data_IF_362588014694
#
_entry.id   IF_362588014694
#
_cell.length_a   1.000
_cell.length_b   1.000
_cell.length_c   1.000
_cell.angle_alpha   90.00
_cell.angle_beta   90.00
_cell.angle_gamma   90.00
#
_symmetry.space_group_name_H-M   'P 1'
#
loop_
_entity.id
_entity.type
_entity.pdbx_description
1 polymer ?
#
# COMPACT_ATOMS: atom_id res chain seq x y z
N UNK A 1 -15.91 -0.83 5.20
CA UNK A 1 -14.27 -1.39 5.15
C UNK A 1 -14.04 0.04 4.75
N UNK A 2 -12.33 0.23 5.39
CA UNK A 2 -11.99 1.83 5.87
C UNK A 2 -10.37 1.52 4.47
N UNK A 3 -10.37 2.17 4.15
CA UNK A 3 -8.63 2.44 3.31
C UNK A 3 -7.65 2.86 4.16
N UNK A 4 -6.95 2.58 4.91
CA UNK A 4 -5.86 3.36 5.23
C UNK A 4 -4.65 3.28 4.31
N UNK A 5 -4.07 4.68 4.13
CA UNK A 5 -3.11 4.90 3.26
C UNK A 5 -2.00 5.21 3.75
N UNK A 6 -0.65 4.55 3.98
CA UNK A 6 0.95 4.78 4.45
C UNK A 6 1.72 5.39 3.06
N UNK A 7 1.39 6.61 2.85
CA UNK A 7 2.01 7.20 2.01
C UNK A 7 3.64 7.73 2.40
N UNK A 8 4.42 7.06 1.96
CA UNK A 8 5.75 7.22 2.31
C UNK A 8 6.62 7.45 1.10
N UNK A 9 6.53 7.01 -0.05
CA UNK A 9 7.14 8.26 -0.96
C UNK A 9 6.47 8.15 -2.16
N UNK A 10 7.26 8.43 -3.55
CA UNK A 10 6.44 8.49 -4.78
C UNK A 10 5.06 7.57 -5.18
N UNK A 11 5.15 7.01 -4.54
CA UNK A 11 3.72 5.78 -4.67
C UNK A 11 2.85 6.70 -4.13
N UNK A 12 3.19 7.19 -3.22
CA UNK A 12 2.06 7.68 -2.37
C UNK A 12 1.50 8.85 -2.78
N UNK A 13 2.29 9.58 -4.17
CA UNK A 13 1.55 10.53 -4.96
C UNK A 13 0.48 9.71 -5.77
N UNK A 14 0.82 8.65 -6.36
CA UNK A 14 -0.46 7.50 -7.36
C UNK A 14 -1.36 7.68 -6.17
N UNK A 15 -1.38 6.44 -4.70
CA UNK A 15 -2.04 6.31 -4.32
C UNK A 15 -3.11 7.33 -3.71
N UNK A 16 -2.86 8.84 -3.39
CA UNK A 16 -3.47 9.98 -3.03
C UNK A 16 -4.58 10.47 -4.35
N UNK A 17 -3.69 10.30 -5.76
CA UNK A 17 -4.63 10.54 -6.78
C UNK A 17 -5.65 9.24 -6.56
N UNK A 18 -5.60 8.04 -6.40
CA UNK A 18 -7.02 6.79 -6.43
C UNK A 18 -7.61 7.60 -4.43
N UNK A 19 -7.04 7.84 -4.38
CA UNK A 19 -7.91 8.47 -2.49
C UNK A 19 -8.75 9.76 -2.90
N UNK A 20 -8.29 10.85 -3.85
CA UNK A 20 -8.80 11.35 -4.15
C UNK A 20 -10.19 11.03 -5.24
N UNK A 21 -10.08 9.97 -6.27
CA UNK A 21 -11.34 9.32 -7.07
C UNK A 21 -12.08 8.44 -6.41
N UNK A 22 -11.48 7.33 -5.40
CA UNK A 22 -11.98 6.43 -4.65
C UNK A 22 -13.10 7.16 -3.48
N UNK A 23 -12.78 8.50 -2.89
CA UNK A 23 -13.53 9.12 -2.15
C UNK A 23 -14.69 9.82 -2.96
N UNK A 24 -14.88 9.51 -4.69
CA UNK A 24 -15.80 9.98 -5.89
C UNK A 24 -16.49 8.46 -6.04
N UNK A 25 -16.54 7.43 -5.78
CA UNK A 25 -17.35 6.31 -5.77
C UNK A 25 -16.71 4.49 -6.05
N UNK A 26 -15.26 4.36 -6.58
CA UNK A 26 -15.01 3.05 -6.74
C UNK A 26 -14.65 2.05 -5.59
N UNK A 27 -14.10 2.89 -4.65
CA UNK A 27 -14.10 1.80 -3.38
C UNK A 27 -15.28 2.08 -2.04
N UNK A 28 -16.14 3.34 -2.41
CA UNK A 28 -16.90 3.43 -1.67
C UNK A 28 -18.72 2.56 -1.42
N UNK A 29 -18.47 1.87 -0.27
CA UNK A 29 -19.65 0.77 -0.15
C UNK A 29 -19.39 -0.56 -0.12
N UNK A 30 -18.49 -0.73 -0.91
CA UNK A 30 -17.93 -2.21 -1.06
C UNK A 30 -17.86 -2.90 0.50
N UNK A 31 -18.77 -3.89 1.15
CA UNK A 31 -18.57 -4.56 2.25
C UNK A 31 -17.49 -5.51 1.82
N UNK A 32 -16.20 -5.52 3.16
CA UNK A 32 -14.92 -6.21 3.21
C UNK A 32 -14.56 -5.91 4.05
N UNK A 33 -13.15 -6.55 4.36
CA UNK A 33 -11.90 -6.63 5.21
C UNK A 33 -11.88 -4.70 5.15
N UNK A 34 -10.84 -4.54 6.07
CA UNK A 34 -10.28 -3.09 5.84
C UNK A 34 -8.71 -3.20 4.77
N UNK A 35 -8.77 -2.53 4.50
CA UNK A 35 -7.73 -2.19 3.84
C UNK A 35 -6.24 -1.38 4.04
N UNK A 36 -5.09 -1.99 4.19
CA UNK A 36 -3.79 -1.13 4.26
C UNK A 36 -2.80 -0.95 3.37
N UNK A 37 -2.92 -0.02 2.49
CA UNK A 37 -1.60 0.29 1.42
C UNK A 37 -0.50 1.57 1.92
N UNK A 38 0.36 0.03 1.71
CA UNK A 38 2.05 0.82 2.51
C UNK A 38 2.32 1.40 0.43
N UNK A 39 2.56 2.62 0.82
CA UNK A 39 3.06 2.99 -0.50
C UNK A 39 4.20 4.02 -0.49
N UNK A 40 4.84 2.68 -1.19
CA UNK A 40 6.74 3.35 -1.61
C UNK A 40 7.37 3.04 -0.37
N UNK A 41 8.98 3.48 -0.42
CA UNK A 41 9.93 2.74 0.35
C UNK A 41 10.00 2.48 1.76
N UNK A 42 10.14 1.41 2.14
CA UNK A 42 10.02 1.73 3.90
C UNK A 42 11.90 1.63 4.15
N UNK A 43 12.21 2.36 5.17
CA UNK A 43 13.49 2.51 5.54
C UNK A 43 13.73 2.07 7.00
N UNK A 44 14.45 1.46 7.21
CA UNK A 44 14.75 0.60 8.39
C UNK A 44 14.14 2.11 10.25
N UNK A 45 14.21 2.54 9.53
CA UNK A 45 14.31 3.77 10.96
C UNK A 45 12.43 3.83 10.52
N UNK A 46 11.28 3.78 9.30
CA UNK A 46 10.57 3.81 9.53
C UNK A 46 9.90 2.12 9.57
N UNK A 47 10.22 1.20 9.79
CA UNK A 47 10.21 -0.42 9.71
C UNK A 47 9.27 -0.56 10.47
N UNK A 48 9.46 -0.01 12.09
CA UNK A 48 8.55 -0.39 13.59
C UNK A 48 7.24 0.26 12.59
N UNK A 49 6.93 1.87 13.03
CA UNK A 49 6.21 2.58 12.40
C UNK A 49 4.98 2.08 11.62
N UNK A 50 5.77 1.43 10.60
CA UNK A 50 4.88 1.10 9.63
C UNK A 50 4.39 -0.03 10.31
N UNK A 51 4.71 -0.92 10.81
CA UNK A 51 4.32 -2.58 11.64
C UNK A 51 3.21 -1.95 12.60
N UNK A 52 3.21 -0.93 13.02
CA UNK A 52 2.88 -0.92 14.44
C UNK A 52 1.17 0.13 13.40
N UNK A 53 1.18 0.65 12.60
CA UNK A 53 0.44 1.27 12.16
C UNK A 53 -0.44 0.09 10.98
N UNK A 54 0.40 -0.27 10.40
CA UNK A 54 -0.74 -1.75 9.94
C UNK A 54 -1.47 -2.72 11.31
N UNK A 55 -0.56 -3.06 12.46
CA UNK A 55 -1.22 -3.31 13.56
C UNK A 55 -2.16 -2.89 14.37
N UNK A 56 -2.20 -1.50 14.04
CA UNK A 56 -3.48 -0.58 14.71
C UNK A 56 -5.02 -1.23 13.72
N UNK A 57 -4.89 -1.12 12.60
CA UNK A 57 -6.39 -1.96 11.67
C UNK A 57 -6.65 -2.91 12.34
N UNK A 58 -7.87 -2.77 12.58
CA UNK A 58 -8.49 -4.38 13.22
C UNK A 58 -8.93 -5.08 12.30
N UNK A 59 -8.82 -6.55 12.16
CA UNK A 59 -9.20 -7.67 11.96
C UNK A 59 -10.33 -8.04 11.34
N UNK A 60 -11.19 -8.24 10.38
CA UNK A 60 -10.07 -8.84 8.85
C UNK A 60 -9.16 -7.95 8.65
N UNK A 61 -8.55 -7.73 7.78
CA UNK A 61 -7.61 -6.58 7.09
C UNK A 61 -7.04 -7.43 5.85
N UNK A 62 -6.61 -6.37 4.96
CA UNK A 62 -5.45 -7.17 3.68
C UNK A 62 -4.55 -5.95 3.50
N UNK A 63 -3.39 -6.32 3.62
CA UNK A 63 -1.94 -5.58 3.62
C UNK A 63 -1.69 -5.12 1.82
N UNK A 64 -1.36 -3.89 1.27
CA UNK A 64 -1.01 -4.23 0.12
C UNK A 64 0.43 -3.17 0.32
N UNK A 65 1.24 -3.84 -0.93
CA UNK A 65 2.51 -3.46 -1.18
C UNK A 65 2.28 -2.78 -2.60
N UNK A 66 2.38 -1.42 -2.42
CA UNK A 66 2.16 -0.49 -3.46
C UNK A 66 3.18 -0.24 -4.02
N UNK A 67 3.74 -0.63 -5.44
CA UNK A 67 5.20 0.17 -5.81
C UNK A 67 6.28 -0.91 -5.70
N UNK A 68 7.26 -0.87 -6.20
CA UNK A 68 8.46 -2.41 -6.06
C UNK A 68 8.94 -1.89 -4.83
N UNK A 69 9.35 -0.88 -4.62
CA UNK A 69 10.50 -0.30 -2.86
C UNK A 69 9.35 -0.87 -2.06
N UNK A 70 8.45 -1.15 -1.64
CA UNK A 70 7.82 -2.02 -0.81
C UNK A 70 7.83 -3.58 -0.85
N UNK A 71 7.86 -3.78 -1.99
CA UNK A 71 8.06 -5.19 -2.53
C UNK A 71 9.27 -6.26 -2.21
N UNK A 72 10.56 -5.40 -2.38
CA UNK A 72 11.49 -5.77 -2.92
C UNK A 72 12.99 -4.28 -2.26
N UNK A 73 12.18 -3.56 -2.07
CA UNK A 73 13.30 -2.43 -1.87
C UNK A 73 13.64 -1.62 -3.37
N UNK A 74 13.72 -2.00 -4.10
CA UNK A 74 13.30 -1.26 -5.41
C UNK A 74 14.64 -0.94 -5.77
N UNK A 75 14.70 0.74 -6.51
CA UNK A 75 15.94 0.84 -7.48
C UNK A 75 17.33 1.08 -6.09
N UNK A 76 16.57 1.12 -4.58
CA UNK A 76 17.09 1.32 -3.59
C UNK A 76 17.49 -0.22 -2.43
N UNK A 77 17.68 -1.44 -3.18
CA UNK A 77 17.21 -2.71 -2.78
C UNK A 77 18.96 -2.98 -2.06
N UNK A 78 19.95 -2.49 -2.60
CA UNK A 78 21.38 -2.22 -1.89
C UNK A 78 21.76 -0.93 -1.13
N UNK A 79 20.63 -0.41 -1.09
CA UNK A 79 21.00 0.94 0.09
C UNK A 79 21.25 0.53 1.86
N UNK A 80 21.82 0.91 2.42
CA UNK A 80 21.76 0.57 4.10
C UNK A 80 20.68 1.38 4.73
N UNK A 81 20.07 1.65 4.04
CA UNK A 81 18.64 1.93 5.52
C UNK A 81 17.33 1.45 4.63
N UNK A 82 17.56 0.56 3.83
CA UNK A 82 16.01 0.27 2.94
C UNK A 82 15.91 -0.84 3.17
N UNK A 83 14.64 -1.80 3.97
CA UNK A 83 14.37 -2.71 4.15
C UNK A 83 13.82 -3.49 2.71
N UNK A 84 14.17 -4.75 2.20
CA UNK A 84 14.22 -5.47 1.02
C UNK A 84 12.57 -5.91 1.37
N UNK A 85 11.78 -5.56 1.88
CA UNK A 85 9.98 -5.39 1.86
C UNK A 85 9.53 -5.44 2.81
N UNK A 86 7.84 -5.44 2.79
CA UNK A 86 7.34 -6.29 3.28
C UNK A 86 6.22 -7.55 3.52
N UNK A 87 5.63 -7.83 4.46
CA UNK A 87 4.70 -8.71 4.14
C UNK A 87 3.40 -8.30 4.27
N UNK A 88 3.32 -8.36 2.82
CA UNK A 88 1.63 -8.40 2.05
C UNK A 88 0.94 -8.93 1.89
N UNK A 89 -0.57 -8.82 1.55
CA UNK A 89 -1.24 -10.65 1.30
C UNK A 89 -1.48 -9.86 -0.31
N UNK A 90 -1.33 -8.43 -0.93
CA UNK A 90 -1.40 -8.26 -1.95
C UNK A 90 -0.29 -7.43 -2.88
N UNK A 91 -0.24 -7.83 -3.96
CA UNK A 91 1.26 -6.93 -4.06
C UNK A 91 1.11 -6.07 -5.70
N UNK A 92 1.39 -5.02 -5.82
CA UNK A 92 0.86 -3.96 -6.93
C UNK A 92 2.12 -3.70 -7.50
N UNK A 93 3.04 -4.05 -8.59
CA UNK A 93 4.31 -4.07 -9.38
C UNK A 93 4.02 -1.87 -9.75
N UNK A 94 5.49 -1.50 -9.79
CA UNK A 94 5.78 -0.44 -10.18
C UNK A 94 6.45 0.70 -9.70
N UNK A 95 6.80 1.60 -10.48
CA UNK A 95 7.68 2.33 -10.08
C UNK A 95 7.23 4.16 -10.74
N UNK A 96 6.33 4.80 -10.30
CA UNK A 96 5.27 4.20 -9.34
C UNK A 96 4.25 3.43 -10.33
N UNK A 97 3.77 2.72 -9.89
CA UNK A 97 2.45 1.42 -10.70
C UNK A 97 1.37 2.78 -10.78
N UNK A 98 0.61 2.74 -11.93
CA UNK A 98 -0.16 3.08 -12.08
C UNK A 98 -1.86 3.50 -11.41
N UNK A 99 -2.19 4.36 -10.75
CA UNK A 99 -3.59 4.48 -10.23
C UNK A 99 -4.69 3.17 -10.03
N UNK A 100 -5.12 3.51 -11.62
CA UNK A 100 -5.86 2.17 -11.68
C UNK A 100 -5.33 0.69 -11.90
N UNK A 101 -4.37 0.40 -11.56
CA UNK A 101 -3.56 -0.69 -10.95
C UNK A 101 -4.04 -0.96 -9.17
N UNK A 102 -3.97 0.10 -8.41
CA UNK A 102 -4.11 -0.66 -7.40
C UNK A 102 -5.65 -0.64 -7.18
N UNK A 103 -6.87 0.29 -7.74
CA UNK A 103 -7.82 -0.11 -7.87
C UNK A 103 -8.11 -1.31 -8.10
N UNK A 104 -7.54 -1.69 -9.21
CA UNK A 104 -8.23 -3.62 -9.80
C UNK A 104 -7.86 -4.27 -8.50
N UNK A 105 -6.41 -4.09 -7.97
CA UNK A 105 -5.87 -4.98 -7.32
C UNK A 105 -6.37 -5.06 -5.92
N UNK A 106 -6.81 -3.84 -5.12
CA UNK A 106 -7.76 -3.86 -4.17
C UNK A 106 -9.48 -4.38 -4.71
N UNK A 107 -9.99 -4.42 -5.81
CA UNK A 107 -10.95 -4.99 -6.16
C UNK A 107 -11.44 -6.52 -6.56
N UNK A 108 -9.90 -6.86 -6.76
CA UNK A 108 -9.74 -8.52 -7.38
C UNK A 108 -9.98 -9.29 -5.66
N UNK A 109 -8.74 -8.75 -5.05
CA UNK A 109 -8.89 -8.82 -3.66
C UNK A 109 -10.39 -8.87 -2.78
N UNK A 110 -10.90 -8.21 -3.14
CA UNK A 110 -12.30 -7.66 -2.39
C UNK A 110 -13.17 -9.39 -3.19
N UNK A 111 -13.38 -9.93 -3.90
CA UNK A 111 -14.03 -10.85 -4.83
C UNK A 111 -15.41 -10.22 -5.45
#
# INVERSE_FOLDING_TARGET
MDVHYLNLACCGVEAASVQARAASDALAGVPGPNVVVVAGTVTSAAADLVAARIAEVAQPRIVVAYGVCTIAGGPYWDSYCVVPGIAADVVVPGCPPRPEALEAAVLEALG
#
